data_IF_837502285773
#
_entry.id   IF_837502285773
#
_cell.length_a   1.000
_cell.length_b   1.000
_cell.length_c   1.000
_cell.angle_alpha   90.00
_cell.angle_beta   90.00
_cell.angle_gamma   90.00
#
_symmetry.space_group_name_H-M   'P 1'
#
loop_
_entity.id
_entity.type
_entity.pdbx_description
1 polymer ?
#
# COMPACT_ATOMS: atom_id res chain seq x y z
N UNK A 1 4.35 -3.98 30.88
CA UNK A 1 3.82 -3.86 29.17
C UNK A 1 2.62 -3.83 29.14
N UNK A 2 1.78 -5.00 29.29
CA UNK A 2 0.16 -4.71 28.82
C UNK A 2 -0.64 -3.43 29.40
N UNK A 3 -0.47 -3.19 30.85
CA UNK A 3 -0.84 -2.13 31.01
C UNK A 3 -0.54 -0.57 30.58
N UNK A 4 1.02 -0.89 30.53
CA UNK A 4 1.21 0.25 30.17
C UNK A 4 1.05 0.80 28.67
N UNK A 5 0.73 -0.04 27.99
CA UNK A 5 0.32 -0.17 26.35
C UNK A 5 -1.31 0.24 26.20
N UNK A 6 -2.00 -0.22 26.93
CA UNK A 6 -3.66 -0.05 26.95
C UNK A 6 -3.59 1.33 27.78
N UNK A 7 -2.23 1.73 28.50
CA UNK A 7 -2.59 3.23 28.87
C UNK A 7 -2.40 4.46 28.28
N UNK A 8 -1.44 3.59 27.07
CA UNK A 8 -0.96 4.51 26.12
C UNK A 8 -2.13 4.93 24.89
N UNK A 9 -2.64 3.47 24.49
CA UNK A 9 -3.71 3.79 23.90
C UNK A 9 -5.38 4.41 23.81
N UNK A 10 -5.36 4.01 25.20
CA UNK A 10 -6.53 4.91 26.08
C UNK A 10 -6.23 6.69 25.47
N UNK A 11 -4.92 6.93 26.42
CA UNK A 11 -5.06 8.57 25.87
C UNK A 11 -5.12 8.70 24.48
N UNK A 12 -4.65 8.02 23.38
CA UNK A 12 -5.25 8.10 22.08
C UNK A 12 -6.52 8.30 21.46
N UNK A 13 -7.77 7.13 21.87
CA UNK A 13 -8.71 7.39 21.90
C UNK A 13 -9.58 8.19 22.76
N UNK A 14 -9.16 9.22 23.45
CA UNK A 14 -9.61 9.87 24.34
C UNK A 14 -10.23 11.16 23.54
N UNK A 15 -8.89 11.53 22.68
CA UNK A 15 -8.94 12.09 21.80
C UNK A 15 -10.64 12.73 20.45
N UNK A 16 -10.80 11.18 20.91
CA UNK A 16 -12.13 10.97 19.92
C UNK A 16 -13.37 10.48 20.09
N UNK A 17 -14.43 11.13 20.66
CA UNK A 17 -15.29 10.70 21.70
C UNK A 17 -16.56 10.24 20.70
N UNK A 18 -16.33 10.30 19.39
CA UNK A 18 -17.49 9.49 18.94
C UNK A 18 -17.00 7.29 18.61
N UNK A 19 -15.76 7.45 19.40
CA UNK A 19 -15.08 5.91 19.24
C UNK A 19 -15.41 5.46 20.46
N UNK A 20 -16.06 6.25 21.20
CA UNK A 20 -16.16 5.72 22.87
C UNK A 20 -16.63 3.91 23.19
N UNK A 21 -18.31 3.91 22.16
CA UNK A 21 -18.57 2.79 21.97
C UNK A 21 -18.18 1.16 21.90
N UNK A 22 -17.12 1.76 20.55
CA UNK A 22 -16.18 0.45 19.95
C UNK A 22 -14.54 1.06 20.55
N UNK A 23 -14.42 1.68 21.95
CA UNK A 23 -13.21 1.59 22.20
C UNK A 23 -12.50 -0.12 22.79
N UNK A 24 -13.40 -0.59 23.32
CA UNK A 24 -12.84 -2.29 23.59
C UNK A 24 -12.28 -2.77 22.19
N UNK A 25 -12.93 -2.79 21.63
CA UNK A 25 -12.76 -3.67 20.07
C UNK A 25 -11.72 -3.10 19.31
N UNK A 26 -11.56 -2.12 19.26
CA UNK A 26 -10.29 -0.92 18.63
C UNK A 26 -9.09 -1.37 19.63
N UNK A 27 -9.34 -1.12 20.92
CA UNK A 27 -7.68 -1.67 21.72
C UNK A 27 -7.48 -3.13 21.72
N UNK A 28 -8.71 -3.88 21.54
CA UNK A 28 -8.22 -5.59 21.03
C UNK A 28 -7.59 -6.05 20.20
N UNK A 29 -7.82 -5.03 19.30
CA UNK A 29 -7.10 -4.97 17.50
C UNK A 29 -6.08 -4.67 17.67
N UNK A 30 -5.99 -3.36 17.81
CA UNK A 30 -4.35 -2.73 18.12
C UNK A 30 -3.61 -3.32 19.21
N UNK A 31 -4.31 -4.15 20.09
CA UNK A 31 -3.02 -4.81 21.11
C UNK A 31 -2.55 -6.20 20.48
N UNK A 32 -4.08 -6.87 19.51
CA UNK A 32 -3.26 -7.99 18.88
C UNK A 32 -2.18 -7.72 18.19
N UNK A 33 -2.84 -6.61 17.08
CA UNK A 33 -1.28 -6.51 16.39
C UNK A 33 0.04 -6.08 17.13
N UNK A 34 0.20 -5.44 18.09
CA UNK A 34 1.14 -5.11 19.00
C UNK A 34 1.84 -5.80 19.69
N UNK A 35 1.51 -7.58 19.69
CA UNK A 35 2.22 -8.24 20.30
C UNK A 35 2.82 -8.93 19.44
N UNK A 36 2.92 -8.82 17.93
CA UNK A 36 3.29 -9.71 17.07
C UNK A 36 4.86 -8.99 16.97
N UNK A 37 5.97 -9.74 16.77
CA UNK A 37 7.22 -9.13 16.50
C UNK A 37 7.52 -8.37 15.87
N UNK A 38 6.88 -8.94 14.15
CA UNK A 38 7.37 -8.04 13.05
C UNK A 38 6.35 -6.81 13.45
N UNK A 39 5.86 -6.42 13.66
CA UNK A 39 4.85 -4.98 13.51
C UNK A 39 5.68 -4.08 14.45
N UNK A 40 6.30 -4.55 15.75
CA UNK A 40 6.72 -4.17 16.66
C UNK A 40 8.29 -3.49 16.31
N UNK A 41 9.41 -4.71 15.69
CA UNK A 41 10.73 -4.06 15.16
C UNK A 41 10.55 -3.10 13.81
N UNK A 42 9.41 -3.26 13.03
CA UNK A 42 9.64 -1.63 12.64
C UNK A 42 9.96 -0.10 13.18
N UNK A 43 9.65 -0.37 14.36
CA UNK A 43 9.30 0.82 15.51
C UNK A 43 10.82 0.44 16.40
N UNK A 44 10.88 -0.67 16.42
CA UNK A 44 12.15 -0.66 17.29
C UNK A 44 13.62 -0.78 16.98
N UNK A 45 14.45 0.38 18.06
CA UNK A 45 15.78 0.33 17.57
C UNK A 45 16.36 -1.06 17.83
N UNK A 46 17.17 -1.90 17.22
CA UNK A 46 17.78 -3.22 17.27
C UNK A 46 18.06 -2.71 18.65
N UNK A 47 18.20 -3.95 19.33
CA UNK A 47 19.04 -3.79 20.56
C UNK A 47 18.10 -3.66 22.20
N UNK A 48 18.08 -4.57 22.66
CA UNK A 48 18.04 -4.70 24.64
C UNK A 48 16.26 -4.64 24.79
N UNK A 49 16.56 -5.95 25.52
CA UNK A 49 15.43 -6.14 27.02
C UNK A 49 13.70 -5.41 26.29
N UNK A 50 12.84 -6.15 26.38
CA UNK A 50 11.49 -5.10 26.08
C UNK A 50 11.40 -5.10 27.48
N UNK A 51 10.87 -3.61 28.10
CA UNK A 51 10.73 -2.59 28.89
C UNK A 51 9.58 -1.96 28.88
N UNK A 52 9.29 -1.10 29.49
CA UNK A 52 8.18 -0.19 29.40
C UNK A 52 8.94 1.31 28.89
N UNK A 53 10.40 1.29 29.21
CA UNK A 53 10.79 2.54 28.31
C UNK A 53 11.03 2.15 27.22
N UNK A 54 11.26 0.88 26.64
CA UNK A 54 11.49 0.39 25.36
C UNK A 54 10.38 0.05 24.37
N UNK A 55 8.85 0.31 25.17
CA UNK A 55 7.96 0.55 24.53
C UNK A 55 6.85 1.91 24.57
N UNK A 56 7.44 2.59 25.13
CA UNK A 56 7.75 4.36 25.17
C UNK A 56 8.32 4.68 23.86
N UNK A 57 9.29 4.19 23.85
CA UNK A 57 10.56 4.52 22.72
C UNK A 57 9.86 4.27 21.49
N UNK A 58 9.01 3.42 21.25
CA UNK A 58 8.61 2.65 19.97
C UNK A 58 6.98 3.22 19.57
N UNK A 59 7.19 4.41 20.33
CA UNK A 59 5.84 4.98 20.10
C UNK A 59 6.39 6.23 19.87
N UNK A 60 7.34 6.66 20.08
CA UNK A 60 8.73 7.96 18.85
C UNK A 60 9.47 7.27 17.58
N UNK A 61 9.47 6.52 17.80
CA UNK A 61 10.70 5.85 16.59
C UNK A 61 9.70 6.26 15.57
N UNK A 62 10.20 6.48 14.46
CA UNK A 62 9.84 6.94 13.03
C UNK A 62 9.99 5.53 12.36
N UNK A 63 9.48 5.02 11.25
CA UNK A 63 9.96 3.84 10.58
C UNK A 63 10.50 4.72 9.41
N UNK A 64 10.38 3.60 8.47
CA UNK A 64 11.00 4.26 6.54
C UNK A 64 10.71 5.50 6.11
N UNK A 65 8.91 5.54 5.94
CA UNK A 65 8.48 5.94 5.63
C UNK A 65 8.51 7.52 6.45
N UNK A 66 8.98 8.27 7.78
CA UNK A 66 9.51 9.09 8.57
C UNK A 66 8.08 8.71 9.41
N UNK A 67 6.96 8.46 9.68
CA UNK A 67 6.16 7.96 10.45
C UNK A 67 6.30 7.50 11.67
N UNK A 68 5.94 7.94 13.06
CA UNK A 68 6.19 7.38 14.28
C UNK A 68 4.77 6.50 14.32
N UNK A 69 5.33 5.28 15.50
CA UNK A 69 4.27 4.54 15.55
C UNK A 69 2.44 5.49 16.43
N UNK A 70 3.15 6.22 16.72
CA UNK A 70 1.91 7.59 17.69
C UNK A 70 1.40 7.86 16.14
N UNK A 71 1.69 8.69 15.74
CA UNK A 71 1.11 9.22 14.20
C UNK A 71 0.26 8.29 13.16
N UNK A 72 0.94 6.79 13.04
CA UNK A 72 -0.20 6.26 12.63
C UNK A 72 -1.01 5.29 13.06
N UNK A 73 -0.97 5.35 14.49
CA UNK A 73 -2.23 4.91 15.20
C UNK A 73 -3.33 6.16 15.11
N UNK A 74 -2.86 7.45 15.37
CA UNK A 74 -3.56 8.54 15.48
C UNK A 74 -4.04 8.97 13.93
N UNK A 75 -3.25 8.62 12.77
CA UNK A 75 -4.34 8.47 11.40
C UNK A 75 -4.99 7.63 11.19
N UNK A 76 -5.03 6.26 11.90
CA UNK A 76 -5.45 4.91 12.10
C UNK A 76 -7.28 5.76 12.86
N UNK A 77 -7.40 6.28 14.01
CA UNK A 77 -8.22 6.97 14.65
C UNK A 77 -9.26 7.55 13.92
N UNK A 78 -8.43 8.82 13.36
CA UNK A 78 -8.71 9.74 12.43
C UNK A 78 -9.38 9.30 11.09
N UNK A 79 -8.72 8.11 10.47
CA UNK A 79 -9.66 7.06 9.47
C UNK A 79 -11.23 6.29 10.16
N UNK A 80 -10.69 6.06 10.87
CA UNK A 80 -12.18 5.21 11.53
C UNK A 80 -13.20 6.93 12.39
N UNK A 81 -12.76 7.35 12.62
CA UNK A 81 -13.47 8.54 13.07
C UNK A 81 -13.75 9.41 11.77
N UNK A 82 -13.57 9.34 10.57
CA UNK A 82 -14.08 10.03 9.26
C UNK A 82 -14.98 9.37 8.62
N UNK A 83 -15.24 7.80 8.61
CA UNK A 83 -16.01 6.74 8.30
C UNK A 83 -17.00 5.93 9.25
N UNK A 84 -17.93 6.82 10.21
CA UNK A 84 -18.88 6.38 10.38
C UNK A 84 -19.88 4.96 10.01
N UNK A 85 -20.01 5.28 8.65
CA UNK A 85 -20.75 3.98 8.44
C UNK A 85 -20.30 2.66 8.20
N UNK A 86 -18.74 2.90 7.75
CA UNK A 86 -17.90 1.32 7.59
C UNK A 86 -17.34 1.42 8.54
N UNK A 87 -17.11 2.20 9.75
CA UNK A 87 -15.86 1.78 10.87
C UNK A 87 -15.84 0.13 11.42
N UNK A 88 -17.50 -0.58 11.21
CA UNK A 88 -17.78 -1.40 11.66
C UNK A 88 -16.99 -3.00 11.11
N UNK A 89 -17.10 -2.57 9.11
CA UNK A 89 -16.57 -3.63 8.47
C UNK A 89 -14.73 -3.83 8.67
N UNK A 90 -14.52 -2.41 9.03
CA UNK A 90 -12.93 -2.34 9.44
C UNK A 90 -12.24 -3.05 10.52
N UNK A 91 -13.13 -2.77 10.99
CA UNK A 91 -12.89 -3.41 13.05
C UNK A 91 -12.94 -4.87 12.68
N UNK A 92 -13.99 -5.14 12.39
CA UNK A 92 -14.27 -6.84 11.60
C UNK A 92 -13.25 -7.53 11.25
N UNK A 93 -13.31 -6.90 10.22
CA UNK A 93 -12.05 -6.77 9.33
C UNK A 93 -10.85 -7.93 9.90
N UNK A 94 -9.93 -6.73 10.30
CA UNK A 94 -9.10 -6.54 11.79
C UNK A 94 -9.07 -7.84 12.68
N UNK A 95 -10.49 -8.09 12.79
CA UNK A 95 -10.43 -9.28 14.35
C UNK A 95 -10.44 -10.63 13.39
N UNK A 96 -10.81 -10.82 11.89
CA UNK A 96 -10.62 -11.91 11.24
C UNK A 96 -9.53 -12.90 11.03
N UNK A 97 -8.61 -11.35 10.64
CA UNK A 97 -7.25 -11.77 10.33
C UNK A 97 -6.55 -12.28 11.83
N UNK A 98 -6.27 -13.65 11.63
CA UNK A 98 -5.26 -14.08 13.42
C UNK A 98 -3.94 -13.57 12.94
N UNK A 99 -3.60 -12.78 13.63
CA UNK A 99 -1.97 -12.74 13.62
C UNK A 99 -1.54 -13.35 14.94
N UNK A 100 -1.66 -14.54 14.87
CA UNK A 100 -0.39 -15.50 15.14
C UNK A 100 -0.79 -17.10 15.42
N UNK A 101 -0.13 -17.67 15.07
CA UNK A 101 0.84 -18.97 15.53
C UNK A 101 2.03 -19.55 15.34
N UNK A 102 3.20 -19.06 15.78
CA UNK A 102 4.83 -20.19 15.03
C UNK A 102 4.49 -21.28 15.74
N UNK A 103 3.53 -21.85 15.12
CA UNK A 103 3.78 -23.61 14.96
C UNK A 103 3.19 -23.65 13.79
N UNK A 104 3.70 -24.82 12.83
CA UNK A 104 3.00 -25.00 11.80
C UNK A 104 1.56 -25.84 11.82
N UNK A 105 1.05 -25.86 12.73
CA UNK A 105 -0.29 -26.50 12.59
C UNK A 105 -1.68 -25.56 13.10
N UNK A 106 -1.21 -24.01 13.56
CA UNK A 106 -2.57 -23.17 13.86
C UNK A 106 -2.26 -22.26 12.82
N UNK A 107 -1.34 -22.04 11.47
CA UNK A 107 -1.27 -21.39 10.43
C UNK A 107 -2.55 -21.82 9.74
N UNK A 108 -3.01 -22.93 9.44
CA UNK A 108 -4.50 -23.50 8.77
C UNK A 108 -5.57 -22.95 9.33
N UNK A 109 -5.83 -22.57 10.27
CA UNK A 109 -7.00 -21.75 10.94
C UNK A 109 -7.23 -20.50 10.97
N UNK A 110 -6.03 -19.87 10.61
CA UNK A 110 -5.58 -18.27 10.31
C UNK A 110 -6.18 -17.90 8.57
N UNK A 111 -5.84 -19.22 8.03
CA UNK A 111 -6.49 -19.16 6.07
C UNK A 111 -7.79 -19.19 6.09
N UNK A 112 -8.67 -18.22 5.59
CA UNK A 112 -9.83 -19.07 4.73
C UNK A 112 -9.45 -20.38 4.35
N UNK A 113 -10.03 -21.53 4.11
CA UNK A 113 -9.65 -22.84 3.29
C UNK A 113 -9.49 -22.76 1.95
N UNK A 114 -10.13 -21.32 1.48
CA UNK A 114 -9.66 -21.19 0.16
C UNK A 114 -8.09 -20.52 -0.46
N UNK A 115 -7.60 -20.00 0.84
CA UNK A 115 -6.22 -18.83 1.00
C UNK A 115 -5.06 -19.83 1.51
N UNK A 116 -5.24 -20.78 2.10
CA UNK A 116 -4.12 -21.76 2.12
C UNK A 116 -3.52 -22.70 0.60
N UNK A 117 -1.95 -22.18 1.13
CA UNK A 117 -1.34 -23.39 0.20
C UNK A 117 -1.56 -24.61 0.05
N UNK A 118 -1.50 -24.92 -1.79
CA UNK A 118 -1.99 -26.49 -1.36
C UNK A 118 -0.54 -27.61 -1.13
N UNK A 119 0.52 -26.76 -1.21
CA UNK A 119 1.90 -27.06 -0.23
C UNK A 119 1.92 -26.42 1.14
N UNK A 120 1.34 -27.46 1.87
CA UNK A 120 1.97 -27.49 3.58
C UNK A 120 3.43 -27.27 4.04
N UNK A 121 4.44 -27.15 2.88
CA UNK A 121 6.10 -26.75 3.06
C UNK A 121 5.85 -25.01 2.95
N UNK A 122 5.46 -24.47 2.26
CA UNK A 122 5.07 -22.80 2.71
C UNK A 122 4.30 -22.45 3.64
N UNK A 123 4.80 -22.07 4.63
CA UNK A 123 4.59 -21.18 5.57
C UNK A 123 4.63 -19.67 5.54
N UNK A 124 3.36 -19.52 4.77
CA UNK A 124 3.02 -18.15 4.61
C UNK A 124 2.82 -17.20 5.62
N UNK A 125 3.86 -16.26 6.08
CA UNK A 125 3.71 -15.52 7.04
C UNK A 125 2.65 -14.23 7.30
N UNK A 126 1.83 -14.17 8.47
CA UNK A 126 0.90 -13.41 8.01
C UNK A 126 0.97 -11.93 7.29
N UNK A 127 2.05 -11.79 7.45
CA UNK A 127 2.13 -10.08 6.97
C UNK A 127 1.93 -10.04 5.28
N UNK A 128 2.43 -11.59 4.85
CA UNK A 128 2.08 -11.71 3.44
C UNK A 128 0.62 -12.19 3.24
N UNK A 129 -0.25 -11.71 2.27
CA UNK A 129 -1.24 -12.71 1.76
C UNK A 129 -1.42 -12.45 0.13
N UNK A 130 -2.37 -13.65 0.24
CA UNK A 130 -1.97 -14.20 -1.26
C UNK A 130 -3.80 -13.52 -1.89
N UNK A 131 -4.36 -13.45 -2.89
CA UNK A 131 -5.35 -13.16 -3.48
C UNK A 131 -5.27 -12.94 -4.83
N UNK A 132 -6.20 -14.09 -4.90
CA UNK A 132 -6.30 -15.03 -6.75
C UNK A 132 -7.49 -15.40 -6.83
N UNK A 133 -7.94 -16.01 -8.44
CA UNK A 133 -9.04 -15.99 -8.95
C UNK A 133 -10.14 -17.55 -7.86
N UNK A 134 -9.87 -18.03 -7.15
CA UNK A 134 -10.00 -18.70 -6.40
C UNK A 134 -10.92 -18.30 -4.82
N UNK A 135 -10.03 -17.21 -4.47
CA UNK A 135 -9.91 -16.54 -3.53
C UNK A 135 -11.63 -15.78 -3.46
N UNK A 136 -12.65 -16.31 -2.50
CA UNK A 136 -13.71 -16.00 -1.98
C UNK A 136 -14.06 -14.36 -2.18
N UNK A 137 -14.70 -13.84 -2.94
CA UNK A 137 -15.63 -12.69 -3.12
C UNK A 137 -15.32 -12.09 -1.49
N UNK A 138 -15.91 -12.39 -0.50
CA UNK A 138 -15.76 -11.75 0.60
C UNK A 138 -14.71 -11.74 1.73
N UNK A 139 -13.98 -12.84 1.50
CA UNK A 139 -12.29 -12.90 1.59
C UNK A 139 -11.87 -11.69 0.78
N UNK A 140 -11.75 -11.02 -0.48
CA UNK A 140 -11.20 -10.58 -1.26
C UNK A 140 -11.22 -9.01 -0.78
N UNK A 141 -12.95 -8.97 -0.51
CA UNK A 141 -12.97 -7.76 0.30
C UNK A 141 -12.70 -7.30 1.99
N UNK A 142 -12.42 -8.37 2.43
CA UNK A 142 -11.53 -8.38 4.05
C UNK A 142 -10.08 -8.00 3.88
N UNK A 143 -9.73 -9.05 2.94
CA UNK A 143 -8.23 -8.20 2.43
C UNK A 143 -7.90 -6.83 1.98
N UNK A 144 -8.91 -6.64 1.36
CA UNK A 144 -8.56 -4.88 0.86
C UNK A 144 -9.25 -3.90 1.96
N UNK A 145 -10.37 -4.01 2.68
CA UNK A 145 -10.32 -3.70 4.16
C UNK A 145 -9.12 -3.05 5.04
N UNK A 146 -8.49 -4.33 4.78
CA UNK A 146 -7.48 -4.68 6.37
C UNK A 146 -6.16 -4.28 5.37
N UNK A 147 -5.85 -4.33 4.01
CA UNK A 147 -4.58 -3.46 3.59
C UNK A 147 -4.59 -2.29 3.63
N UNK A 148 -6.06 -1.72 3.62
CA UNK A 148 -6.39 -0.43 3.69
C UNK A 148 -5.98 0.08 5.50
N UNK A 149 -5.90 -0.56 6.38
CA UNK A 149 -5.37 -0.35 7.59
C UNK A 149 -3.55 -0.17 8.12
N UNK A 150 -3.15 0.27 8.75
CA UNK A 150 -1.78 0.69 9.32
C UNK A 150 -1.46 -1.31 9.47
N UNK A 151 -2.25 -1.97 9.40
CA UNK A 151 -2.18 -3.41 10.20
C UNK A 151 -1.99 -4.35 9.48
N UNK A 152 -1.55 -5.87 9.56
CA UNK A 152 -1.16 -6.75 8.66
C UNK A 152 -2.58 -7.07 7.57
N UNK A 153 -2.29 -7.31 5.93
CA UNK A 153 -1.28 -7.86 5.61
C UNK A 153 -0.30 -6.28 5.13
N UNK A 154 0.94 -6.44 5.23
CA UNK A 154 2.18 -5.85 5.02
C UNK A 154 2.25 -5.52 3.58
N UNK A 155 2.06 -7.27 2.79
CA UNK A 155 2.62 -7.76 1.44
C UNK A 155 1.07 -7.72 0.84
N UNK A 156 0.66 -7.56 0.01
CA UNK A 156 -0.71 -7.76 -0.67
C UNK A 156 -0.38 -8.24 -2.13
N UNK A 157 0.02 -10.28 -1.98
CA UNK A 157 0.19 -10.29 -3.80
C UNK A 157 -1.34 -11.13 -4.51
N UNK A 158 -1.73 -10.08 -5.64
CA UNK A 158 -2.75 -10.10 -5.91
C UNK A 158 -2.18 -10.70 -7.56
N UNK A 159 -3.55 -11.56 -8.05
CA UNK A 159 -3.65 -11.71 -9.24
C UNK A 159 -4.29 -10.47 -10.42
N UNK A 160 -4.39 -10.55 -11.50
CA UNK A 160 -5.77 -9.59 -12.24
C UNK A 160 -7.22 -9.42 -11.50
N UNK A 161 -7.65 -10.45 -10.55
CA UNK A 161 -8.69 -10.18 -9.99
C UNK A 161 -8.82 -8.69 -9.38
N UNK A 162 -7.82 -8.20 -8.80
CA UNK A 162 -8.07 -7.00 -8.04
C UNK A 162 -7.52 -6.08 -8.82
N UNK A 163 -7.24 -5.92 -9.88
CA UNK A 163 -6.58 -4.86 -10.73
C UNK A 163 -7.87 -3.92 -11.59
N UNK A 164 -8.97 -3.88 -11.26
CA UNK A 164 -10.31 -3.11 -11.45
C UNK A 164 -11.24 -3.23 -10.70
N UNK A 165 -11.85 -1.61 -10.52
CA UNK A 165 -12.60 -1.72 -8.85
C UNK A 165 -12.23 -1.57 -7.89
N UNK A 166 -11.01 -1.98 -7.50
CA UNK A 166 -9.80 -1.49 -5.93
C UNK A 166 -9.59 -0.76 -5.27
N UNK A 167 -9.81 -0.20 -4.26
CA UNK A 167 -8.76 1.08 -4.19
C UNK A 167 -7.63 0.53 -3.24
N UNK A 168 -6.10 0.51 -2.74
CA UNK A 168 -5.25 0.38 -2.63
C UNK A 168 -4.32 1.41 -1.80
N UNK A 169 -4.63 2.60 -2.03
CA UNK A 169 -4.22 3.92 -2.02
C UNK A 169 -3.72 4.14 -0.41
N UNK A 170 -4.27 3.51 0.51
CA UNK A 170 -4.24 4.53 2.14
C UNK A 170 -3.43 3.88 2.44
N UNK A 171 -2.76 2.62 2.91
CA UNK A 171 -1.44 2.44 3.32
C UNK A 171 -0.69 1.73 2.89
N UNK A 172 -0.65 1.93 0.96
CA UNK A 172 0.35 1.45 0.18
C UNK A 172 0.94 2.53 -0.81
N UNK A 173 2.11 2.68 -0.76
CA UNK A 173 3.30 3.27 -1.76
C UNK A 173 4.13 2.55 -2.28
N UNK A 174 4.36 1.61 -2.43
CA UNK A 174 5.27 0.87 -3.20
C UNK A 174 4.35 -0.77 -3.77
N UNK A 175 4.55 -0.44 -5.04
CA UNK A 175 3.87 -1.62 -5.74
C UNK A 175 5.17 -2.16 -6.91
N UNK A 176 4.79 -3.36 -6.87
CA UNK A 176 6.00 -4.33 -7.80
C UNK A 176 5.35 -5.17 -8.78
N UNK A 177 5.12 -4.82 -9.80
CA UNK A 177 4.73 -5.17 -11.22
C UNK A 177 5.13 -6.71 -11.59
N UNK A 178 4.66 -8.11 -11.33
CA UNK A 178 5.72 -9.15 -11.24
C UNK A 178 5.51 -9.34 -12.62
N UNK A 179 4.37 -8.86 -13.41
CA UNK A 179 4.52 -9.12 -14.60
C UNK A 179 4.19 -7.69 -15.62
N UNK A 180 4.72 -7.99 -16.52
CA UNK A 180 4.61 -6.95 -17.48
C UNK A 180 3.85 -6.64 -18.20
N UNK A 181 2.53 -5.99 -18.67
CA UNK A 181 1.49 -6.06 -19.59
C UNK A 181 2.28 -5.22 -20.82
N UNK A 182 1.91 -5.99 -21.85
CA UNK A 182 2.28 -5.35 -23.10
C UNK A 182 1.38 -4.03 -23.86
N UNK A 183 0.19 -3.62 -22.86
CA UNK A 183 -0.32 -2.31 -23.03
C UNK A 183 0.08 -1.59 -21.52
N UNK A 184 0.65 -0.12 -21.90
CA UNK A 184 1.20 0.63 -20.49
C UNK A 184 -0.04 1.14 -19.92
N UNK A 185 -1.09 1.37 -20.83
CA UNK A 185 -2.86 1.58 -19.99
C UNK A 185 -3.31 0.53 -19.45
N UNK A 186 -2.46 -0.47 -18.80
CA UNK A 186 -2.93 -1.65 -17.76
C UNK A 186 -2.18 -1.41 -16.62
N UNK A 187 -0.58 -0.99 -17.12
CA UNK A 187 0.42 -0.90 -15.74
C UNK A 187 -0.13 0.67 -14.86
N UNK A 188 -0.29 1.39 -16.07
CA UNK A 188 -1.25 2.74 -15.20
C UNK A 188 -2.11 2.70 -14.44
N UNK A 189 -3.15 1.91 -15.04
CA UNK A 189 -4.46 1.40 -14.43
C UNK A 189 -4.42 1.21 -13.05
N UNK A 190 -3.50 -0.04 -12.85
CA UNK A 190 -3.11 -1.03 -11.80
C UNK A 190 -2.66 0.27 -10.90
N UNK A 191 -1.56 0.92 -11.23
CA UNK A 191 -1.04 1.73 -10.49
C UNK A 191 -1.59 3.18 -10.00
N UNK A 192 -2.56 3.40 -11.00
CA UNK A 192 -4.07 4.34 -10.19
C UNK A 192 -4.65 3.88 -9.62
N UNK A 193 -4.46 2.59 -8.71
CA UNK A 193 -5.16 1.47 -7.68
C UNK A 193 -4.38 2.18 -6.51
N UNK A 194 -3.44 2.71 -6.34
CA UNK A 194 -2.48 3.10 -5.15
C UNK A 194 -2.13 4.72 -5.48
N UNK A 195 -2.10 4.88 -6.51
CA UNK A 195 -2.31 6.42 -6.81
C UNK A 195 -3.26 7.26 -6.86
N UNK A 196 -3.60 7.95 -6.05
CA UNK A 196 -5.53 8.25 -5.71
C UNK A 196 -5.14 9.69 -4.47
N UNK A 197 -5.98 10.31 -4.55
CA UNK A 197 -6.41 11.40 -3.28
C UNK A 197 -6.43 11.22 -1.98
N UNK A 198 -5.58 11.38 -1.22
CA UNK A 198 -5.55 10.87 0.49
C UNK A 198 -4.46 9.24 0.49
N UNK A 199 -3.70 9.07 -0.53
CA UNK A 199 -2.91 7.98 -0.71
C UNK A 199 -2.19 8.32 0.67
N UNK A 200 -1.22 7.38 0.84
CA UNK A 200 0.00 6.72 1.75
C UNK A 200 0.73 8.41 1.48
N UNK A 201 1.76 8.17 0.24
CA UNK A 201 2.42 9.01 -0.42
C UNK A 201 2.44 10.33 -0.09
N UNK A 202 0.67 11.17 -0.43
CA UNK A 202 0.33 12.05 -0.28
C UNK A 202 0.31 12.65 1.50
N UNK A 203 0.19 11.91 2.52
CA UNK A 203 0.31 11.99 3.94
C UNK A 203 1.50 11.93 4.67
N UNK A 204 2.37 11.09 3.93
CA UNK A 204 3.90 11.42 4.29
C UNK A 204 4.71 12.02 3.71
N UNK A 205 4.60 12.48 2.70
CA UNK A 205 5.07 13.72 1.53
C UNK A 205 6.34 13.04 0.65
N UNK A 206 6.02 11.41 0.65
CA UNK A 206 6.86 10.81 0.13
C UNK A 206 6.18 10.47 -1.50
N UNK A 207 7.28 9.81 -2.68
CA UNK A 207 6.76 9.31 -3.85
C UNK A 207 6.07 7.83 -3.39
N UNK A 208 5.43 7.45 -4.64
CA UNK A 208 4.72 6.14 -5.14
C UNK A 208 6.09 5.44 -5.47
N UNK A 209 6.53 4.30 -5.07
CA UNK A 209 7.77 3.74 -6.16
C UNK A 209 7.02 3.13 -6.54
N UNK A 210 7.19 2.38 -7.81
CA UNK A 210 7.03 1.63 -8.83
C UNK A 210 7.93 0.87 -9.49
N UNK A 211 7.84 -0.65 -9.20
CA UNK A 211 8.93 -1.33 -9.72
C UNK A 211 8.41 -2.35 -10.59
N UNK A 212 9.25 -2.65 -11.93
CA UNK A 212 9.10 -3.16 -13.01
C UNK A 212 10.11 -4.36 -13.13
N UNK A 213 10.80 -5.33 -12.36
CA UNK A 213 11.56 -6.54 -12.82
C UNK A 213 11.47 -6.88 -13.63
N UNK A 214 12.46 -6.72 -14.41
CA UNK A 214 12.89 -7.87 -15.61
C UNK A 214 13.81 -9.16 -15.85
N UNK A 215 13.77 -9.91 -16.34
CA UNK A 215 15.68 -10.73 -16.67
C UNK A 215 16.05 -9.91 -18.17
N UNK A 216 17.53 -9.66 -17.75
CA UNK A 216 17.95 -9.58 -18.43
C UNK A 216 18.28 -10.36 -19.89
N UNK A 217 18.43 -9.95 -20.57
CA UNK A 217 18.70 -10.62 -22.48
C UNK A 217 17.49 -11.72 -22.76
N UNK A 218 16.26 -11.89 -22.48
CA UNK A 218 15.27 -12.43 -22.32
C UNK A 218 14.22 -11.39 -22.70
N UNK A 219 12.99 -12.27 -23.58
CA UNK A 219 11.96 -11.41 -23.97
C UNK A 219 11.26 -10.28 -22.95
N UNK A 220 11.60 -10.45 -21.84
CA UNK A 220 11.42 -9.79 -20.88
C UNK A 220 11.75 -8.24 -20.95
N UNK A 221 13.19 -8.08 -21.47
CA UNK A 221 13.83 -7.24 -21.41
C UNK A 221 13.35 -6.30 -22.55
N UNK A 222 12.98 -7.07 -23.59
CA UNK A 222 12.35 -6.50 -25.03
C UNK A 222 10.55 -6.06 -24.86
N UNK A 223 10.23 -6.54 -24.07
CA UNK A 223 9.05 -6.10 -23.77
C UNK A 223 9.02 -5.01 -22.42
N UNK A 224 9.91 -4.82 -22.10
CA UNK A 224 10.06 -3.75 -20.88
C UNK A 224 9.95 -2.59 -22.21
N UNK A 225 11.31 -2.43 -23.02
CA UNK A 225 11.92 -1.29 -23.55
C UNK A 225 10.60 -0.80 -24.53
N UNK A 226 9.96 -2.30 -25.13
CA UNK A 226 8.53 -1.91 -25.84
C UNK A 226 7.45 -0.71 -25.13
N UNK A 227 7.36 -1.53 -24.07
CA UNK A 227 6.11 -0.65 -22.87
C UNK A 227 6.23 0.72 -22.23
N UNK A 228 7.74 0.56 -22.05
CA UNK A 228 8.12 2.10 -21.54
C UNK A 228 8.44 3.16 -22.38
N UNK A 229 8.57 2.46 -24.01
CA UNK A 229 8.61 3.50 -24.78
C UNK A 229 7.13 4.10 -25.85
N UNK A 230 6.07 3.17 -25.17
CA UNK A 230 4.32 3.19 -25.87
C UNK A 230 3.93 4.16 -24.56
N UNK A 231 4.37 4.17 -23.05
CA UNK A 231 4.46 4.86 -22.05
C UNK A 231 4.64 6.36 -22.23
N UNK A 232 5.89 6.44 -22.45
CA UNK A 232 6.94 7.57 -22.72
C UNK A 232 5.95 8.34 -24.11
N UNK A 233 5.51 8.01 -25.56
CA UNK A 233 4.93 8.42 -26.57
C UNK A 233 3.47 8.97 -25.88
N UNK A 234 2.76 7.81 -25.13
CA UNK A 234 1.54 8.18 -24.09
C UNK A 234 1.55 9.82 -23.76
N UNK A 235 2.69 10.07 -22.50
CA UNK A 235 2.95 11.09 -22.02
C UNK A 235 3.08 12.49 -22.73
N UNK A 236 3.82 11.98 -23.51
CA UNK A 236 4.37 12.97 -24.84
C UNK A 236 2.73 13.80 -25.21
N UNK A 237 1.75 12.94 -25.86
CA UNK A 237 0.66 12.99 -26.23
C UNK A 237 -0.38 14.03 -25.09
N UNK A 238 -0.34 13.54 -23.93
CA UNK A 238 -1.42 13.60 -23.09
C UNK A 238 -0.75 15.35 -22.55
N UNK A 239 0.49 15.72 -23.35
CA UNK A 239 1.19 16.91 -22.59
C UNK A 239 2.14 16.87 -21.17
N UNK A 240 2.24 15.49 -20.49
CA UNK A 240 2.62 15.55 -18.87
C UNK A 240 4.74 16.29 -19.07
N UNK A 241 4.74 16.99 -17.91
CA UNK A 241 6.31 17.18 -18.07
C UNK A 241 7.38 16.40 -17.81
N UNK A 242 7.52 15.88 -18.70
CA UNK A 242 8.93 14.98 -19.07
C UNK A 242 9.91 15.52 -17.83
N UNK A 243 10.25 14.62 -16.62
CA UNK A 243 11.35 14.75 -16.27
C UNK A 243 12.23 13.42 -16.56
N UNK A 244 13.37 13.48 -17.07
CA UNK A 244 14.43 12.71 -17.91
C UNK A 244 15.21 11.98 -16.28
N UNK A 245 14.79 10.58 -16.05
CA UNK A 245 15.18 10.59 -14.29
C UNK A 245 16.53 9.51 -14.76
N UNK A 246 17.68 10.72 -14.57
CA UNK A 246 18.81 9.69 -14.62
C UNK A 246 19.42 8.58 -14.62
N UNK A 247 18.70 7.86 -13.91
CA UNK A 247 19.14 6.28 -13.50
C UNK A 247 18.74 5.21 -14.50
N UNK A 248 18.23 5.65 -16.08
CA UNK A 248 17.76 4.71 -16.93
C UNK A 248 19.51 4.97 -18.27
N UNK A 249 20.03 6.09 -17.72
CA UNK A 249 21.08 6.33 -18.96
C UNK A 249 21.86 5.88 -19.70
N UNK A 250 22.15 4.42 -18.73
CA UNK A 250 23.71 3.76 -18.70
C UNK A 250 23.49 3.11 -20.45
N UNK A 251 22.14 3.03 -20.50
CA UNK A 251 21.56 1.77 -21.96
C UNK A 251 20.95 3.40 -22.50
N UNK A 252 20.65 4.01 -22.24
CA UNK A 252 19.71 5.17 -23.24
C UNK A 252 20.56 6.45 -23.75
N UNK A 253 22.01 6.50 -23.18
CA UNK A 253 22.56 7.22 -23.86
C UNK A 253 22.88 6.98 -25.54
N UNK A 254 22.22 6.37 -26.23
CA UNK A 254 22.46 6.26 -27.67
C UNK A 254 21.17 6.60 -28.41
N UNK A 255 20.08 7.15 -27.27
CA UNK A 255 18.92 7.24 -27.97
C UNK A 255 18.68 9.12 -28.23
N UNK A 256 18.34 9.33 -29.15
CA UNK A 256 17.93 11.08 -29.64
C UNK A 256 17.02 11.22 -29.01
N UNK A 257 16.96 12.24 -28.32
CA UNK A 257 15.89 12.81 -27.38
C UNK A 257 15.03 13.57 -28.15
N UNK A 258 13.62 13.33 -27.56
CA UNK A 258 12.68 14.20 -28.90
C UNK A 258 12.74 15.35 -29.09
N UNK A 259 12.91 16.28 -29.65
CA UNK A 259 12.84 17.63 -30.03
C UNK A 259 11.75 18.24 -29.39
N UNK A 260 11.94 19.48 -28.18
CA UNK A 260 10.73 20.15 -27.62
C UNK A 260 10.03 20.56 -28.44
N UNK A 261 10.09 21.31 -29.44
CA UNK A 261 9.21 21.62 -30.42
C UNK A 261 8.20 20.85 -30.80
N UNK A 262 8.79 19.72 -31.48
CA UNK A 262 8.32 18.24 -31.98
C UNK A 262 6.88 18.27 -30.63
N UNK A 263 7.37 17.69 -29.52
CA UNK A 263 6.83 17.52 -28.47
C UNK A 263 5.67 18.57 -28.33
N UNK A 264 5.70 19.89 -27.92
CA UNK A 264 4.70 20.88 -28.29
C UNK A 264 4.11 20.84 -29.59
N UNK A 265 3.85 20.23 -30.47
CA UNK A 265 3.54 20.34 -31.63
C UNK A 265 2.22 18.87 -31.34
N UNK A 266 3.07 17.75 -31.00
CA UNK A 266 2.20 16.51 -30.83
C UNK A 266 1.30 16.27 -29.24
N UNK A 267 1.52 17.16 -28.50
CA UNK A 267 0.70 17.34 -26.97
C UNK A 267 -0.75 17.98 -27.54
N UNK A 268 -1.52 17.18 -26.93
CA UNK A 268 -3.02 17.97 -26.82
C UNK A 268 -3.05 19.29 -25.90
N UNK A 269 -3.70 20.29 -27.23
CA UNK A 269 -3.65 21.77 -26.36
C UNK A 269 -5.37 21.24 -25.26
N UNK A 270 -5.22 21.16 -24.42
CA UNK A 270 -6.58 21.08 -22.96
C UNK A 270 -6.74 22.24 -23.06
N UNK A 271 -6.26 23.50 -23.29
CA UNK A 271 -7.15 24.92 -23.11
C UNK A 271 -8.58 25.07 -23.48
N UNK A 272 -9.51 25.39 -22.64
CA UNK A 272 -10.41 26.06 -22.82
C UNK A 272 -10.35 27.18 -23.66
N UNK A 273 -11.05 27.30 -25.00
CA UNK A 273 -10.76 28.55 -25.90
C UNK A 273 -12.17 29.03 -25.31
N UNK A 274 -11.63 30.45 -24.18
CA UNK A 274 -12.35 31.61 -24.16
C UNK A 274 -13.09 32.41 -25.33
N UNK A 275 -13.82 31.88 -26.13
CA UNK A 275 -14.40 33.09 -27.18
C UNK A 275 -14.69 34.18 -26.31
N UNK A 276 -13.89 35.06 -26.67
CA UNK A 276 -14.22 36.98 -26.17
C UNK A 276 -15.22 36.73 -26.79
N UNK A 277 -16.51 36.83 -26.50
CA UNK A 277 -17.92 37.67 -26.99
C UNK A 277 -17.51 38.78 -26.71
N UNK A 278 -17.54 39.28 -28.41
CA UNK A 278 -17.16 40.70 -28.88
C UNK A 278 -18.71 41.36 -28.12
N UNK A 279 -18.61 42.42 -27.74
CA UNK A 279 -19.52 43.80 -27.33
C UNK A 279 -20.26 44.52 -29.22
#
# INVERSE_FOLDING_TARGET
LHKVAVGLLNKLIDQYPDLEDLREKIIESMLRYMRTPSFLMRFASSGKVINSEWLRASFATTDYSGSSLTNILNDFLSFLNNRKENRMEYIEALRSIQPGGIRAADVTEAYANDEAPEDHENMVMPNVRLCYGQTKQETRLKLMKTFNTPFFPDILITSSVMAEGVDLHLNCRHIIHHDLSWNPSTLEQRTGRVDRIGAKAERCGQPIKVYLPYLSETQDEKMYRVVTERERWFNIIMGDNYKVDAMSVDKYAERVPLPEELSRELAFRLEIAFKACSL
#
